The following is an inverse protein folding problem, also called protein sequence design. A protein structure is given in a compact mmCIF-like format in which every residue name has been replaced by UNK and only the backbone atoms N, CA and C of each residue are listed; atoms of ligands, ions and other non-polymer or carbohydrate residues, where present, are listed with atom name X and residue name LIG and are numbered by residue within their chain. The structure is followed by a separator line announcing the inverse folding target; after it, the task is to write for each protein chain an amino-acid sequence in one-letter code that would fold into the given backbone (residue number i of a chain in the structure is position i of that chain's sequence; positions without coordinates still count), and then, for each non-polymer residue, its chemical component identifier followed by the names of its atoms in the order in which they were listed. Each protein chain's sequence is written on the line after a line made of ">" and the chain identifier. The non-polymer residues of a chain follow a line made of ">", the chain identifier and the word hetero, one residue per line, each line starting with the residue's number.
data_IF_864317106640
#
_entry.id   IF_864317106640
#
_cell.length_a   1.000
_cell.length_b   1.000
_cell.length_c   1.000
_cell.angle_alpha   90.00
_cell.angle_beta   90.00
_cell.angle_gamma   90.00
#
_symmetry.space_group_name_H-M   'P 1'
#
loop_
_entity.id
_entity.type
_entity.pdbx_description
1 polymer ?
#
# COMPACT_ATOMS: atom_id res chain seq x y z
N UNK A 1 3.29 -16.45 19.25
CA UNK A 1 4.77 -15.24 19.20
C UNK A 1 4.14 -13.94 18.68
N UNK A 2 4.53 -13.39 19.24
CA UNK A 2 4.64 -11.81 18.56
C UNK A 2 5.61 -11.20 18.00
N UNK A 3 5.37 -11.21 16.41
CA UNK A 3 5.94 -10.47 16.03
C UNK A 3 7.26 -9.37 16.69
N UNK A 4 8.34 -9.24 16.72
CA UNK A 4 9.41 -8.29 17.11
C UNK A 4 9.08 -7.20 15.93
N UNK A 5 8.35 -6.21 15.91
CA UNK A 5 8.05 -4.50 15.40
C UNK A 5 9.44 -4.28 15.57
N UNK A 6 10.03 -3.93 14.82
CA UNK A 6 11.12 -2.62 14.85
C UNK A 6 11.08 -1.26 15.27
N UNK A 7 11.46 -0.56 16.04
CA UNK A 7 11.26 0.80 16.09
C UNK A 7 10.67 1.73 15.31
N UNK A 8 9.32 2.10 14.70
CA UNK A 8 9.13 3.19 13.86
C UNK A 8 8.60 2.28 12.70
N UNK A 9 8.51 1.10 12.49
CA UNK A 9 7.74 0.34 11.91
C UNK A 9 5.98 -0.18 12.43
N UNK A 10 5.25 1.00 11.25
CA UNK A 10 3.74 0.92 11.73
C UNK A 10 3.78 -0.04 9.89
N UNK A 11 3.02 -1.07 10.30
CA UNK A 11 1.93 -2.02 9.13
C UNK A 11 1.32 -0.82 8.41
N UNK A 12 1.21 -1.40 7.31
CA UNK A 12 -0.04 -0.66 6.46
C UNK A 12 -1.27 -0.97 6.67
N UNK A 13 -2.24 -0.48 6.21
CA UNK A 13 -3.75 -0.69 6.22
C UNK A 13 -4.22 -0.38 4.77
N UNK A 14 -5.31 -1.09 3.95
CA UNK A 14 -6.28 -0.24 3.21
C UNK A 14 -6.44 1.26 3.07
N UNK A 15 -6.56 1.81 4.37
CA UNK A 15 -6.55 3.05 4.59
C UNK A 15 -5.35 3.97 4.83
N UNK A 16 -4.11 3.19 5.25
CA UNK A 16 -3.01 3.99 5.50
C UNK A 16 -2.23 4.03 4.36
N UNK A 17 -2.25 3.34 3.28
CA UNK A 17 -1.32 3.04 2.71
C UNK A 17 -1.40 3.95 0.95
N UNK A 18 -2.04 4.55 0.82
CA UNK A 18 -2.76 5.18 0.01
C UNK A 18 -2.02 6.83 -0.31
N UNK A 19 -1.46 7.23 1.69
CA UNK A 19 -1.02 8.38 1.95
C UNK A 19 0.68 8.18 1.85
N UNK A 20 0.64 6.91 2.39
CA UNK A 20 2.38 6.25 2.21
C UNK A 20 2.62 6.06 1.29
N UNK A 21 1.83 5.77 -0.06
CA UNK A 21 2.21 5.47 -1.41
C UNK A 21 2.49 7.06 -2.16
N UNK A 22 1.41 8.02 -1.84
CA UNK A 22 1.42 9.10 -2.23
C UNK A 22 2.72 10.18 -1.76
N UNK A 23 3.35 9.88 -0.58
CA UNK A 23 4.58 10.70 -0.44
C UNK A 23 5.63 10.10 -0.67
N UNK A 24 5.61 8.65 -0.81
CA UNK A 24 7.04 7.93 -1.44
C UNK A 24 7.23 7.32 -2.69
N UNK A 25 6.44 7.45 -2.98
CA UNK A 25 6.26 6.91 -4.67
C UNK A 25 7.14 7.76 -5.50
N UNK A 26 8.09 7.33 -6.19
CA UNK A 26 8.19 7.94 -7.34
C UNK A 26 7.70 8.73 -8.47
N UNK A 27 7.39 9.89 -8.75
CA UNK A 27 6.79 10.64 -9.76
C UNK A 27 6.42 9.82 -11.52
N UNK A 28 7.54 8.79 -11.57
CA UNK A 28 8.21 7.97 -12.83
C UNK A 28 6.76 6.63 -12.70
N UNK A 29 6.32 6.75 -11.05
CA UNK A 29 5.54 5.44 -10.82
C UNK A 29 4.00 6.12 -10.48
N UNK A 30 3.96 7.21 -10.84
CA UNK A 30 2.07 8.58 -10.89
C UNK A 30 1.56 6.69 -11.38
N UNK A 31 0.49 6.67 -10.58
CA UNK A 31 -0.58 5.87 -10.85
C UNK A 31 -1.95 6.35 -11.33
N UNK A 32 -2.09 8.16 -11.24
CA UNK A 32 -2.86 8.90 -11.76
C UNK A 32 -4.12 8.69 -11.22
N UNK A 33 -4.83 9.82 -11.38
CA UNK A 33 -6.44 10.29 -10.49
C UNK A 33 -5.81 10.81 -9.10
N UNK A 34 -6.17 11.34 -8.15
CA UNK A 34 -6.17 11.38 -6.44
C UNK A 34 -5.90 10.22 -5.52
N UNK A 35 -5.44 10.55 -4.84
CA UNK A 35 -5.36 9.51 -3.51
C UNK A 35 -6.11 9.10 -2.85
N UNK A 36 -7.32 9.33 -2.89
CA UNK A 36 -8.99 9.12 -2.23
C UNK A 36 -9.61 8.36 -3.62
N UNK A 37 -9.28 8.64 -4.59
CA UNK A 37 -9.93 7.64 -5.56
C UNK A 37 -8.94 6.51 -5.96
N UNK A 38 -7.66 6.25 -5.38
CA UNK A 38 -7.25 5.09 -5.14
C UNK A 38 -7.88 3.55 -4.51
N UNK A 39 -8.08 2.60 -5.01
CA UNK A 39 -8.65 1.56 -4.99
C UNK A 39 -8.14 0.25 -4.28
N UNK A 40 -7.97 0.39 -3.22
CA UNK A 40 -7.08 -0.59 -1.94
C UNK A 40 -7.24 -2.04 -1.86
N UNK A 41 -7.18 -3.18 -1.83
CA UNK A 41 -7.38 -4.20 -1.93
C UNK A 41 -6.11 -5.44 -1.26
N UNK A 42 -6.48 -5.81 0.69
CA UNK A 42 -5.65 -6.72 0.71
C UNK A 42 -5.72 -7.59 0.10
N UNK A 43 -4.99 -8.34 -0.39
CA UNK A 43 -5.36 -10.04 -1.65
C UNK A 43 -4.11 -10.85 -0.50
N UNK A 44 -3.51 -11.16 0.48
CA UNK A 44 -2.78 -11.64 1.43
C UNK A 44 -3.65 -12.87 2.01
N UNK A 45 -2.81 -14.12 1.49
CA UNK A 45 -2.99 -15.48 2.59
C UNK A 45 -3.36 -14.95 3.98
N UNK A 46 -3.31 -14.26 4.76
CA UNK A 46 -3.32 -13.88 6.04
C UNK A 46 -1.93 -14.80 6.60
N UNK A 47 -1.24 -14.74 6.28
CA UNK A 47 -0.27 -15.67 7.05
C UNK A 47 1.11 -14.77 7.46
N UNK A 48 2.34 -14.36 6.52
CA UNK A 48 3.48 -13.72 6.63
C UNK A 48 3.28 -12.40 6.11
N UNK A 49 3.20 -12.16 4.77
CA UNK A 49 2.92 -10.84 3.96
C UNK A 49 1.44 -10.37 4.21
N UNK A 50 1.78 -9.11 3.93
CA UNK A 50 0.87 -7.68 4.09
C UNK A 50 0.57 -8.16 2.24
N UNK A 51 -0.42 -7.96 1.56
CA UNK A 51 -0.18 -7.90 0.07
C UNK A 51 -1.65 -7.07 -0.44
N UNK A 52 -1.16 -5.97 -1.13
CA UNK A 52 -2.24 -5.04 -1.66
C UNK A 52 -2.04 -4.82 -2.93
N UNK A 53 -3.52 -4.96 -4.10
CA UNK A 53 -3.54 -4.51 -5.08
C UNK A 53 -4.14 -2.81 -4.62
N UNK A 54 -3.21 -2.03 -5.35
CA UNK A 54 -3.59 -0.63 -5.49
C UNK A 54 -3.66 -0.01 -6.96
N UNK A 55 -5.07 -0.27 -7.42
CA UNK A 55 -5.74 0.12 -8.09
C UNK A 55 -5.48 2.19 -8.47
N UNK A 56 -4.93 3.14 -9.33
CA UNK A 56 -4.84 4.21 -9.68
C UNK A 56 -5.41 4.47 -10.63
N UNK A 57 -5.82 5.88 -11.23
CA UNK A 57 -6.53 6.00 -12.95
C UNK A 57 -5.85 5.11 -14.33
N UNK A 58 -4.60 5.42 -13.89
CA UNK A 58 -3.75 4.86 -15.32
C UNK A 58 -3.18 3.99 -15.35
N UNK A 59 -2.74 3.00 -13.54
CA UNK A 59 -2.08 2.12 -13.25
C UNK A 59 -2.20 1.45 -12.05
N UNK A 60 -2.29 0.02 -11.73
CA UNK A 60 -2.22 -0.46 -11.35
C UNK A 60 -0.66 -1.54 -10.50
N UNK A 61 -0.71 -1.41 -9.27
CA UNK A 61 0.57 -1.94 -8.94
C UNK A 61 0.60 -3.05 -8.29
N UNK A 62 1.09 -3.85 -7.76
CA UNK A 62 1.10 -4.39 -6.32
C UNK A 62 2.66 -4.17 -5.28
N UNK A 63 1.85 -4.34 -3.92
CA UNK A 63 2.81 -3.59 -2.57
C UNK A 63 2.56 -4.43 -2.10
N UNK A 64 3.71 -4.94 -1.44
CA UNK A 64 3.99 -5.62 -0.05
C UNK A 64 5.38 -5.50 0.88
#
# INVERSE_FOLDING_TARGET
>A
MSAHVLVGYIPQTCESLPLYLAKNLPTTMSLGGSTESWQIQEVGDGNLNLVFIVSGKEKTIVVK
#
